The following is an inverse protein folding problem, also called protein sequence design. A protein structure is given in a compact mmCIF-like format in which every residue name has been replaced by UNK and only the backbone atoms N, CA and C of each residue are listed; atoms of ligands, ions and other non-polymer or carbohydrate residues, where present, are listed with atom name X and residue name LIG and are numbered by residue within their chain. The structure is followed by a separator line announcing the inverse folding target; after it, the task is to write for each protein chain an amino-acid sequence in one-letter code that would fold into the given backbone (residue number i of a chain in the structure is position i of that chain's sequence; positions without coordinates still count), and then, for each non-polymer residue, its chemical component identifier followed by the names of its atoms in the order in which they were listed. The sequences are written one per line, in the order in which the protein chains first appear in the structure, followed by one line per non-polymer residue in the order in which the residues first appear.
data_IF_824994253927
#
_entry.id   IF_824994253927
#
_cell.length_a   1.000
_cell.length_b   1.000
_cell.length_c   1.000
_cell.angle_alpha   90.00
_cell.angle_beta   90.00
_cell.angle_gamma   90.00
#
_symmetry.space_group_name_H-M   'P 1'
#
loop_
_entity.id
_entity.type
_entity.pdbx_description
1 polymer ?
#
# COMPACT_ATOMS: atom_id res chain seq x y z
N UNK A 1 -21.11 -28.99 -10.97
CA UNK A 1 -20.14 -28.79 -9.62
C UNK A 1 -19.96 -27.32 -9.70
N UNK A 2 -20.37 -26.68 -8.96
CA UNK A 2 -20.04 -25.15 -9.06
C UNK A 2 -18.30 -24.99 -9.02
N UNK A 3 -17.39 -24.23 -9.39
CA UNK A 3 -16.27 -23.94 -9.40
C UNK A 3 -16.13 -23.63 -7.67
N UNK A 4 -15.06 -24.72 -7.41
CA UNK A 4 -14.30 -24.23 -6.17
C UNK A 4 -13.89 -22.64 -5.92
N UNK A 5 -14.66 -22.26 -4.59
CA UNK A 5 -14.15 -20.79 -4.24
C UNK A 5 -13.59 -21.01 -3.49
N UNK A 6 -12.36 -19.67 -3.09
CA UNK A 6 -11.79 -19.57 -1.57
C UNK A 6 -12.38 -19.63 -0.41
N UNK A 7 -12.06 -20.30 0.56
CA UNK A 7 -13.14 -19.68 1.87
C UNK A 7 -12.21 -18.95 2.63
N UNK A 8 -12.28 -17.28 2.62
CA UNK A 8 -11.51 -16.57 3.39
C UNK A 8 -12.42 -16.02 4.24
N UNK A 9 -11.23 -15.16 5.00
CA UNK A 9 -11.82 -14.05 6.14
C UNK A 9 -10.91 -13.14 6.19
N UNK A 10 -11.67 -12.17 6.90
CA UNK A 10 -11.46 -10.38 6.70
C UNK A 10 -11.37 -10.15 8.62
N UNK A 11 -9.94 -9.74 8.85
CA UNK A 11 -9.65 -9.22 10.09
C UNK A 11 -8.94 -7.91 10.07
N UNK A 12 -9.79 -7.06 11.39
CA UNK A 12 -10.22 -5.77 11.21
C UNK A 12 -11.42 -5.15 10.32
N UNK A 13 -12.27 -4.22 10.45
CA UNK A 13 -13.54 -3.54 10.52
C UNK A 13 -13.55 -2.32 9.96
N UNK A 14 -12.25 -1.57 9.82
CA UNK A 14 -12.09 -0.40 9.90
C UNK A 14 -12.00 0.24 8.86
N UNK A 15 -11.72 1.18 7.85
CA UNK A 15 -12.02 1.85 7.13
C UNK A 15 -11.57 0.89 5.95
N UNK A 16 -10.55 0.68 5.85
CA UNK A 16 -10.43 -0.49 4.99
C UNK A 16 -10.77 -1.92 4.75
N UNK A 17 -10.80 -2.58 6.13
CA UNK A 17 -11.64 -3.34 6.27
C UNK A 17 -12.82 -3.87 5.94
N UNK A 18 -13.20 -3.04 5.90
CA UNK A 18 -15.45 -2.89 5.52
C UNK A 18 -14.79 -3.03 4.20
N UNK A 19 -14.41 -2.32 3.30
CA UNK A 19 -14.11 -2.02 1.87
C UNK A 19 -13.86 -3.50 1.27
N UNK A 20 -12.33 -4.22 1.99
CA UNK A 20 -12.07 -5.72 1.75
C UNK A 20 -13.23 -6.37 2.08
N UNK A 21 -14.00 -6.73 3.14
CA UNK A 21 -14.75 -7.37 3.41
C UNK A 21 -16.33 -7.71 1.92
N UNK A 22 -16.45 -6.18 1.50
CA UNK A 22 -17.77 -5.99 0.69
C UNK A 22 -16.91 -6.80 -1.03
N UNK A 23 -15.67 -5.94 -1.05
CA UNK A 23 -15.13 -6.79 -1.98
C UNK A 23 -15.12 -7.95 -2.51
N UNK A 24 -14.59 -8.79 -1.55
CA UNK A 24 -14.65 -10.60 -1.31
C UNK A 24 -16.19 -10.69 -1.55
N UNK A 25 -16.99 -10.26 -0.71
CA UNK A 25 -18.22 -10.96 -0.51
C UNK A 25 -18.96 -10.73 -1.73
N UNK A 26 -18.75 -9.89 -2.49
CA UNK A 26 -19.64 -9.52 -3.40
C UNK A 26 -19.14 -9.13 -5.03
N UNK A 27 -17.58 -8.59 -5.04
CA UNK A 27 -17.16 -8.97 -6.49
C UNK A 27 -16.08 -9.33 -6.57
N UNK A 28 -15.74 -10.54 -5.48
CA UNK A 28 -14.68 -11.92 -6.19
C UNK A 28 -15.40 -13.11 -5.84
N UNK A 29 -16.33 -13.15 -7.14
CA UNK A 29 -17.14 -14.53 -7.41
C UNK A 29 -16.33 -15.60 -7.49
N UNK A 30 -15.24 -16.02 -7.36
CA UNK A 30 -14.10 -17.15 -6.84
C UNK A 30 -13.63 -16.96 -5.52
N UNK A 31 -14.13 -16.19 -4.63
CA UNK A 31 -13.99 -16.08 -3.13
C UNK A 31 -15.33 -16.20 -2.74
N UNK A 32 -15.60 -16.93 -1.23
CA UNK A 32 -16.34 -17.02 -0.22
C UNK A 32 -16.13 -15.93 1.03
N UNK A 33 -16.30 -14.65 1.16
CA UNK A 33 -16.18 -14.63 2.55
C UNK A 33 -17.02 -15.34 3.16
N UNK A 34 -16.42 -16.42 4.38
CA UNK A 34 -16.59 -16.84 5.43
C UNK A 34 -16.77 -16.73 6.98
N UNK A 35 -15.94 -15.82 7.24
CA UNK A 35 -15.78 -15.25 8.27
C UNK A 35 -15.11 -13.81 8.68
N UNK A 36 -15.32 -13.23 9.43
CA UNK A 36 -14.74 -11.82 9.96
C UNK A 36 -14.40 -11.67 11.18
N UNK A 37 -13.40 -10.77 11.17
CA UNK A 37 -13.27 -10.51 13.19
C UNK A 37 -12.67 -8.75 13.10
N UNK A 38 -13.23 -8.31 14.55
CA UNK A 38 -12.81 -6.88 15.00
C UNK A 38 -12.98 -6.96 16.44
N UNK A 39 -12.18 -6.11 17.66
CA UNK A 39 -12.42 -6.19 18.88
C UNK A 39 -13.27 -4.73 19.22
N UNK A 40 -12.94 -3.94 17.77
CA UNK A 40 -14.04 -2.36 18.02
C UNK A 40 -15.75 -3.52 18.15
N UNK A 41 -16.46 -2.53 19.11
CA UNK A 41 -17.95 -2.76 19.32
C UNK A 41 -18.69 -2.30 18.06
N UNK A 42 -18.18 -1.15 17.36
CA UNK A 42 -18.59 -0.51 16.46
C UNK A 42 -18.85 -1.36 15.20
N UNK A 43 -17.43 -1.42 15.15
CA UNK A 43 -17.36 -2.58 14.16
C UNK A 43 -17.73 -3.74 13.86
N UNK A 44 -17.78 -4.60 15.07
CA UNK A 44 -18.85 -5.71 15.26
C UNK A 44 -20.49 -5.83 14.73
N UNK A 45 -20.56 -4.53 15.51
CA UNK A 45 -22.08 -4.21 15.29
C UNK A 45 -22.16 -4.34 13.25
N UNK A 46 -21.80 -3.52 13.11
CA UNK A 46 -21.66 -2.98 11.53
C UNK A 46 -21.15 -4.44 10.94
N UNK A 47 -20.40 -5.15 11.42
CA UNK A 47 -20.38 -6.69 10.58
C UNK A 47 -21.60 -7.79 10.79
N UNK A 48 -22.48 -7.56 11.84
CA UNK A 48 -23.46 -8.05 12.16
C UNK A 48 -24.76 -7.69 10.94
N UNK A 49 -24.94 -6.69 10.97
CA UNK A 49 -26.07 -6.11 9.94
C UNK A 49 -25.27 -6.22 8.75
N UNK A 50 -24.40 -6.12 8.45
CA UNK A 50 -23.76 -6.52 6.78
C UNK A 50 -22.79 -7.68 6.12
N UNK A 51 -22.50 -8.46 7.30
CA UNK A 51 -22.16 -9.62 6.67
C UNK A 51 -22.82 -10.88 7.15
N UNK A 52 -23.35 -11.07 8.33
CA UNK A 52 -23.95 -11.81 8.73
C UNK A 52 -25.06 -12.69 8.26
N UNK A 53 -26.42 -11.52 7.81
CA UNK A 53 -26.78 -11.63 7.17
C UNK A 53 -26.76 -12.82 5.47
N UNK A 54 -25.73 -12.70 5.27
CA UNK A 54 -25.12 -12.96 4.10
C UNK A 54 -23.67 -14.56 4.29
N UNK A 55 -24.39 -15.21 5.37
CA UNK A 55 -23.96 -15.92 5.80
C UNK A 55 -22.58 -16.31 6.89
N UNK A 56 -21.38 -14.91 6.53
CA UNK A 56 -20.55 -14.90 7.23
C UNK A 56 -20.47 -14.40 8.98
N UNK A 57 -19.66 -15.88 9.66
CA UNK A 57 -19.36 -15.60 11.05
C UNK A 57 -18.57 -14.46 11.42
N UNK A 58 -18.85 -13.86 12.97
CA UNK A 58 -18.45 -12.65 12.86
C UNK A 58 -17.82 -13.21 14.41
N UNK A 59 -16.87 -12.90 14.43
CA UNK A 59 -15.89 -12.90 15.65
C UNK A 59 -14.95 -11.85 16.37
N UNK A 60 -15.10 -11.83 17.68
CA UNK A 60 -14.44 -10.46 18.03
C UNK A 60 -12.89 -10.54 18.77
N UNK A 61 -12.69 -11.99 18.46
CA UNK A 61 -11.32 -12.33 18.95
C UNK A 61 -10.69 -12.96 17.33
N UNK A 62 -9.27 -12.44 16.95
CA UNK A 62 -8.88 -13.12 15.64
C UNK A 62 -8.30 -14.41 15.61
N UNK A 63 -7.74 -15.19 17.26
CA UNK A 63 -7.02 -16.22 17.01
C UNK A 63 -8.55 -17.31 16.83
N UNK A 64 -9.34 -16.91 17.01
CA UNK A 64 -11.04 -17.92 17.09
C UNK A 64 -11.38 -17.46 15.99
N UNK A 65 -11.19 -16.67 15.11
CA UNK A 65 -11.47 -16.79 13.71
C UNK A 65 -10.35 -17.92 13.11
N UNK A 66 -9.04 -17.39 13.13
CA UNK A 66 -8.26 -18.41 12.21
C UNK A 66 -8.54 -19.93 12.31
N UNK A 67 -9.10 -20.12 13.49
CA UNK A 67 -9.93 -22.06 13.52
C UNK A 67 -11.03 -21.98 12.91
N UNK A 68 -12.02 -21.00 12.25
CA UNK A 68 -13.02 -21.47 11.61
C UNK A 68 -12.91 -22.25 10.71
N UNK A 69 -13.78 -23.49 10.57
CA UNK A 69 -13.69 -24.31 9.40
C UNK A 69 -13.48 -24.11 8.37
N UNK A 70 -12.62 -24.99 7.45
CA UNK A 70 -12.09 -24.72 6.40
C UNK A 70 -11.87 -23.89 5.32
N UNK A 71 -11.45 -22.51 6.53
CA UNK A 71 -10.99 -21.34 6.38
C UNK A 71 -9.28 -21.62 5.11
N UNK A 72 -9.54 -21.15 4.47
CA UNK A 72 -7.93 -21.50 3.53
C UNK A 72 -7.69 -19.90 3.24
N UNK A 73 -7.65 -18.94 3.58
CA UNK A 73 -7.12 -17.77 3.22
C UNK A 73 -7.57 -16.27 4.47
N UNK A 74 -6.52 -15.62 4.29
CA UNK A 74 -7.68 -14.22 5.54
C UNK A 74 -7.17 -12.85 4.76
N UNK A 75 -7.82 -12.10 4.97
CA UNK A 75 -7.28 -10.55 4.43
C UNK A 75 -7.06 -10.20 5.98
N UNK A 76 -5.84 -9.05 6.08
CA UNK A 76 -5.74 -8.68 7.31
C UNK A 76 -5.61 -7.43 7.54
N UNK A 77 -6.48 -6.28 7.19
CA UNK A 77 -6.90 -4.96 7.29
C UNK A 77 -6.98 -4.05 8.67
N UNK A 78 -6.46 -4.68 9.93
CA UNK A 78 -6.48 -4.62 11.02
C UNK A 78 -5.91 -3.09 11.44
N UNK A 79 -5.43 -2.66 12.42
CA UNK A 79 -4.39 -1.19 12.63
C UNK A 79 -3.23 -1.89 12.34
N UNK A 80 -2.20 -1.21 12.29
CA UNK A 80 -1.04 -1.27 11.49
C UNK A 80 0.06 -1.97 12.18
N UNK A 81 -0.11 -1.79 13.87
CA UNK A 81 0.49 -2.03 14.95
C UNK A 81 0.46 -3.70 14.98
N UNK A 82 -0.55 -4.10 14.68
CA UNK A 82 -0.82 -6.22 14.68
C UNK A 82 -0.60 -6.75 13.13
N UNK A 83 -0.42 -5.92 12.17
CA UNK A 83 -0.27 -6.28 11.01
C UNK A 83 0.50 -7.70 10.83
N UNK A 84 1.63 -7.38 11.04
CA UNK A 84 2.84 -8.36 11.04
C UNK A 84 2.52 -9.78 12.21
N UNK A 85 1.90 -9.77 12.85
CA UNK A 85 1.80 -10.27 14.36
C UNK A 85 0.17 -11.37 14.02
N UNK A 86 -0.27 -10.81 13.21
CA UNK A 86 -1.69 -11.44 12.82
C UNK A 86 -1.15 -12.49 10.94
N UNK A 87 -0.18 -11.85 10.19
CA UNK A 87 0.09 -12.23 9.40
C UNK A 87 1.05 -13.53 9.70
N UNK A 88 1.63 -13.36 10.69
CA UNK A 88 2.72 -14.56 11.14
C UNK A 88 1.85 -15.73 12.05
N UNK A 89 0.29 -15.58 12.61
CA UNK A 89 -0.34 -16.31 13.25
C UNK A 89 -1.24 -17.12 12.04
N UNK A 90 -1.77 -16.35 11.08
CA UNK A 90 -2.38 -16.63 9.74
C UNK A 90 -1.02 -18.03 9.09
N UNK A 91 0.25 -17.09 8.49
CA UNK A 91 1.09 -18.42 8.07
C UNK A 91 1.07 -20.02 9.19
N UNK A 92 1.49 -19.39 10.32
CA UNK A 92 1.37 -21.00 10.76
C UNK A 92 0.00 -21.94 11.08
N UNK A 93 -0.73 -20.93 10.72
CA UNK A 93 -2.36 -22.05 10.45
C UNK A 93 -1.94 -22.72 8.97
N UNK A 94 -1.19 -22.46 8.40
CA UNK A 94 -1.45 -22.96 6.82
C UNK A 94 -2.10 -22.17 6.03
N UNK A 95 -2.20 -20.86 6.38
CA UNK A 95 -3.50 -19.89 5.96
C UNK A 95 -2.97 -19.10 4.56
N UNK A 96 -3.28 -19.16 3.19
CA UNK A 96 -2.60 -17.73 2.41
C UNK A 96 -3.29 -16.47 2.75
N UNK A 97 -2.34 -15.38 3.05
CA UNK A 97 -2.40 -14.05 3.42
C UNK A 97 -2.60 -13.22 2.69
N UNK A 98 -3.42 -11.96 2.46
CA UNK A 98 -3.32 -10.75 1.98
C UNK A 98 -3.33 -9.54 2.90
N UNK A 99 -2.06 -9.19 3.32
CA UNK A 99 -1.85 -8.42 4.12
C UNK A 99 -1.84 -6.90 3.58
N UNK A 100 -3.02 -6.21 4.44
CA UNK A 100 -2.46 -4.60 4.28
C UNK A 100 -0.96 -3.87 4.45
N UNK A 101 -1.02 -2.73 3.60
CA UNK A 101 0.47 -2.19 3.78
C UNK A 101 0.25 -1.37 4.87
N UNK A 102 0.83 -0.77 5.37
CA UNK A 102 2.68 -1.28 5.57
C UNK A 102 2.53 -2.74 6.13
N UNK A 103 3.48 -3.98 6.38
CA UNK A 103 3.90 -5.37 6.85
C UNK A 103 3.28 -5.09 8.63
N UNK A 104 4.32 -3.40 8.57
CA UNK A 104 5.04 -3.15 9.91
C UNK A 104 5.58 -1.71 9.64
N UNK A 105 5.84 -0.96 10.62
CA UNK A 105 6.18 0.17 10.27
C UNK A 105 8.07 0.27 11.08
N UNK A 106 8.40 -1.12 11.62
CA UNK A 106 9.65 -1.61 12.14
C UNK A 106 10.29 -2.87 11.00
N UNK A 107 11.25 -2.03 10.54
CA UNK A 107 11.97 -3.31 9.19
C UNK A 107 12.19 -4.71 9.56
N UNK A 108 12.57 -4.48 10.96
CA UNK A 108 13.14 -5.97 11.75
C UNK A 108 11.83 -7.04 11.99
N UNK A 109 10.73 -6.28 12.27
CA UNK A 109 9.30 -6.86 12.26
C UNK A 109 8.60 -6.90 10.90
N UNK A 110 8.64 -6.91 9.85
CA UNK A 110 8.77 -7.22 8.77
C UNK A 110 9.47 -8.03 8.00
N UNK A 111 10.65 -7.90 8.29
CA UNK A 111 11.53 -9.17 7.85
C UNK A 111 10.88 -10.63 8.53
N UNK A 112 10.76 -10.27 9.70
CA UNK A 112 10.45 -11.07 10.48
C UNK A 112 8.59 -11.97 9.44
N UNK A 113 8.21 -11.20 9.02
CA UNK A 113 7.19 -12.06 7.97
C UNK A 113 7.49 -12.32 7.16
N UNK A 114 8.54 -11.72 6.49
CA UNK A 114 8.92 -12.30 5.12
C UNK A 114 9.84 -13.87 5.36
N UNK A 115 10.43 -14.29 6.62
CA UNK A 115 11.23 -15.64 6.98
C UNK A 115 9.87 -16.31 7.38
N UNK A 116 8.86 -15.95 7.98
CA UNK A 116 7.88 -16.66 8.34
C UNK A 116 7.31 -17.38 6.94
N UNK A 117 6.90 -16.71 5.83
CA UNK A 117 6.32 -16.64 4.22
C UNK A 117 7.46 -17.76 4.06
N UNK A 118 9.17 -17.62 3.99
CA UNK A 118 9.78 -18.44 3.46
C UNK A 118 9.99 -19.73 3.93
N UNK A 119 9.32 -20.02 5.15
CA UNK A 119 9.29 -21.06 5.46
C UNK A 119 7.87 -22.17 5.12
N UNK A 120 7.24 -21.22 4.38
CA UNK A 120 5.94 -22.11 4.27
C UNK A 120 5.39 -21.74 2.95
N UNK A 121 6.88 -21.98 1.30
CA UNK A 121 6.94 -21.90 0.56
C UNK A 121 5.63 -21.53 -0.50
N UNK A 122 4.59 -23.06 -0.54
CA UNK A 122 3.40 -23.57 -0.46
C UNK A 122 2.08 -22.11 -0.44
N UNK A 123 2.51 -21.17 0.38
CA UNK A 123 1.27 -20.54 0.87
C UNK A 123 1.84 -18.84 -0.01
N UNK A 124 0.22 -18.31 -0.38
CA UNK A 124 0.31 -17.44 -1.30
C UNK A 124 0.30 -15.82 -0.08
N UNK A 125 1.60 -15.02 0.50
CA UNK A 125 1.84 -14.22 0.94
C UNK A 125 1.76 -13.09 0.19
N UNK A 126 0.86 -12.23 0.83
CA UNK A 126 0.94 -10.61 -0.23
C UNK A 126 0.74 -9.30 0.50
N UNK A 127 1.56 -8.86 0.06
CA UNK A 127 1.38 -7.12 0.80
C UNK A 127 0.62 -6.12 0.17
N UNK A 128 -1.21 -5.12 0.45
CA UNK A 128 -1.78 -5.28 -0.59
C UNK A 128 -1.37 -3.50 -0.98
N UNK A 129 -0.21 -3.45 -1.87
CA UNK A 129 0.23 -2.77 -2.95
C UNK A 129 -1.03 -2.52 -3.77
N UNK A 130 -2.25 -1.96 -3.80
CA UNK A 130 -3.21 -1.94 -4.54
C UNK A 130 -2.99 -1.07 -5.67
N UNK A 131 -2.02 0.39 -6.26
CA UNK A 131 -1.60 0.52 -7.15
C UNK A 131 -0.91 -0.09 -8.22
N UNK A 132 -0.45 -1.41 -8.15
CA UNK A 132 -0.15 -2.63 -9.05
C UNK A 132 -1.31 -3.44 -9.60
N UNK A 133 -2.38 -3.17 -9.21
CA UNK A 133 -3.56 -3.31 -9.68
C UNK A 133 -4.57 -2.61 -10.48
N UNK A 134 -3.84 -1.41 -10.30
CA UNK A 134 -4.61 0.03 -11.17
C UNK A 134 -4.29 -0.27 -12.58
N UNK A 135 -5.46 -0.18 -13.32
CA UNK A 135 -5.47 -0.28 -14.61
C UNK A 135 -4.08 0.61 -15.55
N UNK A 136 -4.19 1.60 -15.08
CA UNK A 136 -3.48 3.06 -16.16
C UNK A 136 -2.00 2.56 -15.02
N UNK A 137 -1.44 2.33 -14.09
CA UNK A 137 -0.27 1.83 -13.29
C UNK A 137 0.18 0.50 -14.18
N UNK A 138 -0.91 -0.71 -14.93
CA UNK A 138 -0.50 -1.71 -14.99
C UNK A 138 -0.05 -1.31 -16.38
N UNK A 139 -1.32 -0.50 -17.41
CA UNK A 139 -0.78 0.03 -18.93
C UNK A 139 1.00 0.71 -18.79
N UNK A 140 0.97 1.12 -18.19
CA UNK A 140 2.05 2.53 -18.06
C UNK A 140 3.51 1.38 -17.69
N UNK A 141 3.16 0.61 -17.00
CA UNK A 141 4.32 -0.58 -16.97
C UNK A 141 4.79 -1.13 -17.62
N UNK A 142 3.69 -1.92 -18.62
CA UNK A 142 3.36 -2.61 -19.81
C UNK A 142 4.46 -2.08 -21.19
N UNK A 143 3.85 -0.97 -21.18
CA UNK A 143 4.54 0.14 -22.49
C UNK A 143 5.87 0.28 -21.56
N UNK A 144 6.46 0.43 -20.52
CA UNK A 144 7.65 0.40 -20.42
C UNK A 144 8.60 -0.62 -20.60
N UNK A 145 8.04 -1.76 -20.07
CA UNK A 145 8.78 -2.71 -20.54
C UNK A 145 8.79 -3.74 -21.71
N UNK A 146 8.35 -3.17 -22.37
CA UNK A 146 8.17 -3.19 -23.83
C UNK A 146 9.41 -2.30 -24.72
N UNK A 147 9.83 -1.26 -23.88
CA UNK A 147 11.02 -0.48 -24.19
C UNK A 147 10.20 0.65 -24.82
N UNK A 148 9.25 1.21 -25.10
CA UNK A 148 8.53 2.42 -25.69
C UNK A 148 9.71 3.75 -25.20
N UNK A 149 9.51 3.72 -23.65
CA UNK A 149 10.14 5.04 -23.01
C UNK A 149 11.95 4.93 -23.11
N UNK A 150 12.68 3.82 -23.29
CA UNK A 150 13.88 3.38 -23.76
C UNK A 150 14.54 2.75 -22.58
N UNK A 151 15.77 3.17 -21.48
CA UNK A 151 16.04 3.02 -20.19
C UNK A 151 15.23 4.05 -19.29
N UNK A 152 14.26 2.97 -18.14
CA UNK A 152 13.80 4.17 -17.31
C UNK A 152 14.85 4.97 -16.11
N UNK A 153 14.53 6.07 -16.36
CA UNK A 153 15.70 7.00 -15.43
C UNK A 153 15.53 7.62 -14.27
N UNK A 154 14.24 8.48 -14.45
CA UNK A 154 14.00 9.33 -13.53
C UNK A 154 12.34 8.74 -12.94
N UNK A 155 11.65 8.67 -11.86
CA UNK A 155 10.57 8.53 -11.33
C UNK A 155 10.38 9.58 -10.57
N UNK A 156 9.17 10.45 -10.76
CA UNK A 156 8.63 11.33 -10.39
C UNK A 156 6.98 11.27 -9.35
N UNK A 157 7.00 10.87 -8.23
CA UNK A 157 5.32 10.07 -8.13
C UNK A 157 5.42 10.92 -6.51
N UNK A 158 4.08 11.29 -6.53
CA UNK A 158 3.48 11.81 -5.46
C UNK A 158 2.12 11.07 -5.06
N UNK A 159 1.73 11.35 -3.87
CA UNK A 159 0.61 10.87 -2.88
C UNK A 159 0.19 12.35 -1.86
N UNK A 160 -1.03 12.31 -2.33
CA UNK A 160 -1.44 13.73 -1.77
C UNK A 160 -2.84 13.61 -1.33
N UNK A 161 -3.07 13.26 -0.18
CA UNK A 161 -4.24 13.49 0.39
C UNK A 161 -4.54 14.70 0.75
N UNK A 162 -6.52 14.68 0.83
CA UNK A 162 -7.33 15.35 0.77
C UNK A 162 -7.24 15.99 2.16
N UNK A 163 -7.09 17.33 2.27
CA UNK A 163 -6.87 18.13 4.40
C UNK A 163 -8.41 17.25 4.71
N UNK A 164 -8.19 16.86 5.90
CA UNK A 164 -9.11 16.35 6.90
C UNK A 164 -9.02 16.94 7.67
N UNK A 165 -10.08 17.84 8.06
CA UNK A 165 -10.33 18.96 9.22
C UNK A 165 -10.63 18.13 10.18
N UNK A 166 -10.99 16.33 10.61
CA UNK A 166 -11.20 15.80 11.47
C UNK A 166 -10.17 15.25 12.48
N UNK A 167 -8.78 15.91 12.01
CA UNK A 167 -7.66 15.24 12.97
C UNK A 167 -7.43 13.58 12.80
N UNK A 168 -7.62 13.23 12.39
CA UNK A 168 -8.06 11.39 12.26
C UNK A 168 -6.14 11.39 11.97
N UNK A 169 -5.46 11.92 10.87
CA UNK A 169 -4.42 11.85 10.44
C UNK A 169 -3.81 12.00 11.74
N UNK A 170 -3.71 13.23 12.14
CA UNK A 170 -3.17 13.75 13.74
C UNK A 170 -3.10 12.60 14.74
N UNK A 171 -4.08 12.07 14.92
CA UNK A 171 -4.10 11.32 15.78
C UNK A 171 -3.46 9.68 15.35
N UNK A 172 -3.60 9.53 14.39
CA UNK A 172 -2.70 8.14 13.96
C UNK A 172 -0.83 8.38 13.73
N UNK A 173 -0.67 9.98 13.42
CA UNK A 173 0.61 9.72 13.22
C UNK A 173 1.90 9.26 13.96
N UNK A 174 1.41 9.02 15.27
CA UNK A 174 2.35 8.42 16.37
C UNK A 174 2.80 7.06 16.23
N UNK A 175 1.54 6.71 15.48
CA UNK A 175 1.81 4.81 15.25
C UNK A 175 1.88 4.54 13.71
N UNK A 176 1.87 5.60 13.21
CA UNK A 176 1.98 5.76 11.26
C UNK A 176 3.30 5.90 11.04
N UNK A 177 4.23 5.09 11.88
CA UNK A 177 5.70 5.74 11.83
C UNK A 177 6.66 7.09 10.38
N UNK A 178 5.94 7.69 10.18
CA UNK A 178 5.55 8.89 10.09
C UNK A 178 5.27 8.81 8.84
N UNK A 179 5.13 10.24 7.54
CA UNK A 179 4.69 10.15 6.36
C UNK A 179 5.08 9.23 5.30
N UNK A 180 6.78 9.06 5.40
CA UNK A 180 6.91 8.38 4.08
C UNK A 180 7.17 6.93 4.22
N UNK A 181 6.66 6.35 5.63
CA UNK A 181 5.73 4.79 5.71
C UNK A 181 4.59 4.91 5.59
N UNK A 182 3.82 5.76 5.84
CA UNK A 182 2.18 5.68 6.09
C UNK A 182 1.48 6.07 4.55
N UNK A 183 2.39 7.20 3.84
CA UNK A 183 1.76 7.78 2.49
C UNK A 183 2.70 7.19 1.56
N UNK A 184 4.40 7.59 1.62
CA UNK A 184 4.82 7.41 0.42
C UNK A 184 4.82 6.31 0.06
N UNK A 185 5.04 4.99 0.59
CA UNK A 185 5.62 3.72 0.69
C UNK A 185 4.84 3.07 -0.57
N UNK A 186 3.38 3.54 -1.08
CA UNK A 186 3.08 3.41 -2.24
C UNK A 186 3.79 3.68 -3.06
N UNK A 187 4.37 5.23 -3.69
CA UNK A 187 5.22 5.47 -4.53
C UNK A 187 6.51 5.26 -4.22
N UNK A 188 6.91 4.71 -2.96
CA UNK A 188 8.42 4.13 -2.77
C UNK A 188 7.72 2.43 -3.73
N UNK A 189 7.09 1.64 -3.67
CA UNK A 189 6.59 0.67 -3.74
C UNK A 189 6.71 1.01 -5.78
N UNK A 190 5.87 1.72 -5.95
CA UNK A 190 5.73 2.08 -8.00
C UNK A 190 7.61 2.17 -8.15
N UNK A 191 8.35 2.92 -7.22
CA UNK A 191 9.76 2.92 -7.65
C UNK A 191 10.50 1.50 -7.95
N UNK A 192 10.19 0.44 -6.71
CA UNK A 192 10.95 -0.64 -6.67
C UNK A 192 10.11 -0.99 -8.27
N UNK A 193 9.10 -1.33 -8.93
CA UNK A 193 8.50 -2.24 -9.75
C UNK A 193 8.83 -1.64 -11.48
N UNK A 194 8.59 0.01 -11.14
CA UNK A 194 9.12 0.66 -12.38
C UNK A 194 10.81 -0.07 -12.81
N UNK A 195 11.53 0.29 -11.84
CA UNK A 195 13.17 0.16 -12.08
C UNK A 195 13.30 -1.13 -12.00
N UNK A 196 12.79 -2.20 -11.36
CA UNK A 196 13.17 -3.52 -11.44
C UNK A 196 13.34 -3.96 -9.53
N UNK A 197 12.57 -5.15 -9.46
CA UNK A 197 12.62 -5.34 -7.86
C UNK A 197 14.36 -5.55 -7.29
N UNK A 198 15.09 -5.57 -8.20
CA UNK A 198 16.33 -6.08 -7.94
C UNK A 198 16.70 -4.69 -7.55
N UNK A 199 16.52 -3.60 -8.10
CA UNK A 199 17.04 -2.34 -7.93
C UNK A 199 18.14 -1.99 -6.16
N UNK A 200 18.75 -1.23 -6.36
CA UNK A 200 20.02 -1.07 -4.87
C UNK A 200 19.81 0.00 -4.88
N UNK A 201 19.61 0.85 -3.82
CA UNK A 201 19.27 2.29 -2.91
C UNK A 201 20.52 2.46 -2.76
N UNK A 202 21.48 3.74 -3.55
CA UNK A 202 22.60 4.51 -3.44
C UNK A 202 22.52 4.90 -2.10
N UNK A 203 21.49 5.88 -1.92
CA UNK A 203 21.49 7.26 -1.37
C UNK A 203 19.89 7.67 -1.03
N UNK A 204 19.54 7.85 0.19
CA UNK A 204 18.72 8.78 0.56
C UNK A 204 18.45 9.88 1.34
N UNK A 205 17.83 10.96 0.91
CA UNK A 205 17.79 12.53 1.40
C UNK A 205 16.15 12.69 1.60
N UNK A 206 15.62 13.16 2.86
CA UNK A 206 14.47 13.86 2.59
C UNK A 206 14.18 15.29 2.93
N UNK A 207 13.27 15.51 2.95
CA UNK A 207 13.06 17.07 3.75
C UNK A 207 11.61 16.91 3.96
N UNK A 208 11.36 18.33 4.65
CA UNK A 208 9.61 18.83 5.02
C UNK A 208 9.10 19.58 5.45
N UNK A 209 8.17 19.73 5.43
CA UNK A 209 7.56 21.05 6.48
C UNK A 209 6.46 20.33 6.81
N UNK A 210 5.55 21.50 8.35
CA UNK A 210 4.26 21.23 8.84
C UNK A 210 3.70 22.56 8.27
N UNK A 211 2.85 22.48 7.60
CA UNK A 211 1.59 24.02 7.25
C UNK A 211 1.18 23.97 7.70
N UNK A 212 0.32 22.91 7.75
CA UNK A 212 -1.48 22.96 8.53
C UNK A 212 -1.53 22.01 9.66
N UNK A 213 -1.13 21.64 10.03
CA UNK A 213 -1.22 20.68 11.40
C UNK A 213 0.35 21.00 12.55
N UNK A 214 0.45 22.24 12.98
CA UNK A 214 1.73 22.06 13.50
C UNK A 214 1.66 21.35 15.31
N UNK A 215 0.91 20.08 15.01
CA UNK A 215 0.74 19.07 16.59
C UNK A 215 1.66 18.26 15.76
N UNK A 216 1.96 17.80 14.68
CA UNK A 216 2.81 16.66 13.94
C UNK A 216 4.13 16.58 14.72
N UNK A 217 4.66 17.85 14.67
CA UNK A 217 5.60 18.07 15.04
C UNK A 217 6.11 17.33 16.46
N UNK A 218 4.81 17.53 17.75
CA UNK A 218 5.26 16.24 18.76
C UNK A 218 5.72 14.92 18.78
N UNK A 219 5.25 14.57 17.25
CA UNK A 219 5.80 13.41 16.82
C UNK A 219 6.75 13.27 15.64
N UNK A 220 7.74 14.48 15.58
CA UNK A 220 8.33 14.72 14.55
C UNK A 220 8.34 14.22 13.02
N UNK A 221 6.85 14.30 12.40
CA UNK A 221 6.36 14.49 11.25
C UNK A 221 5.89 15.72 10.93
N UNK A 222 5.66 15.35 9.61
CA UNK A 222 5.07 16.57 9.14
C UNK A 222 3.84 16.24 7.79
N UNK A 223 3.10 17.31 7.50
CA UNK A 223 1.98 17.35 7.02
C UNK A 223 2.38 17.42 5.26
N UNK A 224 3.65 18.22 4.85
CA UNK A 224 4.23 17.57 3.31
C UNK A 224 5.78 17.35 3.28
N UNK A 225 6.36 16.43 2.91
CA UNK A 225 7.18 15.48 3.01
C UNK A 225 7.77 15.48 1.33
N UNK A 226 9.06 15.99 1.22
CA UNK A 226 10.36 15.24 -0.12
C UNK A 226 11.04 14.32 0.37
N UNK A 227 11.23 13.47 -0.88
CA UNK A 227 12.04 12.26 -0.78
C UNK A 227 12.95 12.43 -1.94
N UNK A 228 14.38 12.41 -2.12
CA UNK A 228 14.80 11.87 -3.29
C UNK A 228 15.63 10.52 -2.87
N UNK A 229 15.33 9.79 -3.93
CA UNK A 229 16.15 7.80 -3.74
C UNK A 229 17.46 8.30 -4.72
N UNK A 230 18.79 7.85 -4.49
CA UNK A 230 19.22 7.75 -5.41
C UNK A 230 19.60 5.84 -5.91
N UNK A 231 19.57 5.28 -6.74
CA UNK A 231 19.60 3.84 -6.90
C UNK A 231 21.21 3.51 -7.65
N UNK A 232 21.81 2.60 -7.23
CA UNK A 232 23.31 2.18 -8.63
C UNK A 232 23.33 1.80 -9.68
N UNK A 233 22.00 1.81 -9.98
CA UNK A 233 21.63 1.33 -11.35
C UNK A 233 21.93 3.08 -12.49
N UNK A 234 21.49 4.25 -11.73
CA UNK A 234 22.07 5.30 -12.40
C UNK A 234 20.30 6.09 -12.22
N UNK A 235 19.53 5.23 -11.60
CA UNK A 235 18.07 5.98 -11.43
C UNK A 235 18.33 6.58 -10.24
N UNK A 236 16.59 7.81 -10.35
CA UNK A 236 16.37 8.44 -9.49
C UNK A 236 14.85 8.50 -9.23
N UNK A 237 14.75 8.33 -7.98
CA UNK A 237 13.21 8.43 -7.54
C UNK A 237 13.04 10.07 -6.79
N UNK A 238 12.09 10.87 -7.19
CA UNK A 238 11.93 11.64 -6.59
C UNK A 238 10.15 11.69 -6.22
N UNK A 239 9.72 11.73 -4.97
CA UNK A 239 8.63 11.76 -4.38
C UNK A 239 8.36 12.80 -3.66
N UNK A 240 6.83 13.23 -3.53
CA UNK A 240 6.06 13.92 -2.47
C UNK A 240 4.94 13.69 -2.34
N UNK A 241 4.96 13.73 -1.07
CA UNK A 241 3.53 13.41 -0.18
C UNK A 241 3.28 14.54 0.81
N UNK A 242 1.97 14.54 0.75
CA UNK A 242 1.07 16.03 1.13
C UNK A 242 -0.39 15.23 2.01
N UNK A 243 -0.36 16.00 3.20
CA UNK A 243 -2.29 16.02 3.83
C UNK A 243 -3.27 17.11 3.71
N UNK A 244 -2.46 18.03 2.37
CA UNK A 244 -3.21 19.12 2.90
C UNK A 244 -3.86 19.89 1.25
N UNK A 245 -3.93 18.84 0.46
CA UNK A 245 -4.71 19.05 -0.55
C UNK A 245 -6.28 19.60 -0.64
N UNK A 246 -6.57 20.69 -1.43
CA UNK A 246 -8.00 21.64 -0.83
C UNK A 246 -9.00 20.67 -1.56
N UNK A 247 -8.32 20.41 -3.13
CA UNK A 247 -9.47 19.80 -4.23
C UNK A 247 -9.73 18.76 -3.95
N UNK A 248 -8.95 17.62 -3.09
CA UNK A 248 -9.13 16.24 -3.42
C UNK A 248 -7.74 15.58 -3.49
N UNK A 249 -8.21 14.31 -3.51
CA UNK A 249 -6.96 13.01 -3.62
C UNK A 249 -5.97 13.29 -4.89
N UNK A 250 -4.77 13.43 -4.85
CA UNK A 250 -3.92 14.00 -5.92
C UNK A 250 -2.61 12.50 -6.20
N UNK A 251 -2.54 11.18 -6.67
CA UNK A 251 -1.73 10.15 -7.06
C UNK A 251 -1.84 10.77 -8.47
N UNK A 252 -0.18 11.28 -8.55
CA UNK A 252 -0.13 11.45 -9.93
C UNK A 252 1.48 10.92 -10.00
N UNK A 253 1.72 10.10 -11.20
CA UNK A 253 3.14 9.75 -11.37
C UNK A 253 4.11 9.39 -12.88
N UNK A 254 4.99 10.07 -12.92
CA UNK A 254 5.70 10.21 -14.30
C UNK A 254 6.85 8.97 -14.40
N UNK A 255 6.76 8.50 -15.46
CA UNK A 255 8.10 7.37 -15.84
C UNK A 255 9.01 8.53 -17.40
N UNK A 256 9.82 8.79 -16.76
CA UNK A 256 11.01 9.33 -17.73
C UNK A 256 12.42 8.56 -17.87
N UNK A 257 12.04 8.06 -19.25
CA UNK A 257 12.76 7.10 -19.81
C UNK A 257 14.36 7.87 -20.76
N UNK A 258 14.96 7.08 -21.45
CA UNK A 258 15.94 7.86 -22.37
C UNK A 258 15.42 8.32 -23.75
N UNK A 259 14.20 7.55 -24.08
CA UNK A 259 13.53 7.93 -24.92
C UNK A 259 12.25 8.43 -25.24
N UNK A 260 11.82 8.63 -23.82
CA UNK A 260 10.27 9.34 -24.04
C UNK A 260 9.73 9.33 -22.35
N UNK A 261 8.65 9.61 -22.02
CA UNK A 261 8.23 9.69 -20.84
C UNK A 261 6.77 8.94 -20.68
N UNK A 262 6.35 8.28 -19.64
CA UNK A 262 4.28 8.16 -19.61
C UNK A 262 4.80 9.20 -18.29
N UNK A 263 3.14 9.09 -18.18
CA UNK A 263 2.47 10.08 -17.24
C UNK A 263 1.16 9.45 -16.81
N UNK A 264 1.10 8.99 -15.52
CA UNK A 264 -0.05 8.66 -15.00
C UNK A 264 -0.91 9.56 -14.08
N UNK A 265 -2.40 10.08 -14.38
CA UNK A 265 -3.19 10.74 -13.61
C UNK A 265 -2.85 12.36 -13.34
N UNK A 266 -2.29 13.15 -14.13
CA UNK A 266 -1.57 14.10 -14.26
C UNK A 266 -2.59 14.98 -13.54
N UNK A 267 -3.88 14.85 -14.46
CA UNK A 267 -5.12 15.62 -13.86
C UNK A 267 -6.25 14.82 -13.35
N UNK A 268 -6.10 14.41 -11.67
CA UNK A 268 -7.04 13.80 -11.15
C UNK A 268 -8.46 14.51 -11.19
N UNK A 269 -8.98 13.42 -11.80
CA UNK A 269 -10.44 13.81 -11.83
C UNK A 269 -11.46 12.07 -10.81
N UNK A 270 -12.55 12.60 -10.88
CA UNK A 270 -13.50 11.46 -10.12
C UNK A 270 -14.01 10.90 -11.47
N UNK A 271 -14.12 11.20 -12.19
CA UNK A 271 -14.85 10.80 -13.72
C UNK A 271 -14.75 11.88 -14.60
N UNK A 272 -15.15 11.11 -16.24
CA UNK A 272 -15.28 11.98 -17.31
C UNK A 272 -16.34 13.26 -17.78
N UNK A 273 -16.85 13.85 -16.50
CA UNK A 273 -17.39 14.77 -16.39
C UNK A 273 -16.54 16.15 -16.23
N UNK A 274 -16.82 17.27 -17.45
CA UNK A 274 -16.17 18.53 -16.99
C UNK A 274 -17.55 19.22 -16.62
N UNK A 275 -17.07 20.00 -16.18
CA UNK A 275 -18.30 21.46 -15.76
C UNK A 275 -17.96 22.47 -16.64
N UNK A 276 -18.77 23.19 -17.76
CA UNK A 276 -18.16 23.97 -18.06
C UNK A 276 -19.48 25.34 -17.64
N UNK A 277 -18.59 26.87 -17.07
CA UNK A 277 -19.26 27.43 -16.46
C UNK A 277 -18.74 28.75 -16.85
N UNK A 278 -19.34 30.07 -16.64
CA UNK A 278 -18.87 31.29 -17.03
C UNK A 278 -17.10 31.92 -16.30
N UNK A 279 -16.33 30.97 -15.52
CA UNK A 279 -15.28 30.70 -15.29
C UNK A 279 -14.55 29.91 -15.68
N UNK A 280 -14.86 29.20 -16.86
CA UNK A 280 -13.65 28.29 -17.18
C UNK A 280 -14.31 26.41 -16.90
N UNK A 281 -13.62 25.65 -17.25
CA UNK A 281 -13.72 24.55 -17.29
C UNK A 281 -13.05 23.65 -15.82
N UNK A 282 -13.99 23.21 -15.21
CA UNK A 282 -13.77 22.24 -13.66
C UNK A 282 -13.94 21.13 -13.97
N UNK A 283 -13.49 20.72 -13.37
CA UNK A 283 -13.44 18.86 -13.27
C UNK A 283 -13.58 18.42 -11.35
N UNK A 284 -14.24 17.67 -11.17
CA UNK A 284 -13.62 17.24 -9.86
C UNK A 284 -12.75 16.06 -9.02
N UNK A 285 -12.22 16.40 -8.00
CA UNK A 285 -10.98 15.40 -8.08
C UNK A 285 -11.67 14.26 -7.03
N UNK A 286 -11.45 13.17 -6.86
CA UNK A 286 -11.35 11.93 -5.87
C UNK A 286 -11.36 12.31 -4.51
N UNK A 287 -12.60 12.46 -3.87
CA UNK A 287 -12.26 12.65 -2.61
C UNK A 287 -11.48 11.58 -1.64
N UNK A 288 -10.89 10.86 -2.03
CA UNK A 288 -10.62 9.95 -1.01
C UNK A 288 -9.08 8.48 -1.52
N UNK A 289 -8.69 8.00 -0.96
CA UNK A 289 -7.61 7.31 -1.90
C UNK A 289 -7.98 6.19 -2.56
N UNK A 290 -9.51 5.43 -1.56
CA UNK A 290 -10.53 4.35 -2.49
C UNK A 290 -11.11 4.65 -3.79
N UNK A 291 -12.05 6.04 -3.83
CA UNK A 291 -12.17 6.63 -4.56
C UNK A 291 -11.70 6.82 -5.81
N UNK A 292 -10.29 6.79 -6.76
CA UNK A 292 -9.27 6.46 -7.06
C UNK A 292 -9.21 5.34 -7.13
N UNK A 293 -8.64 4.28 -6.25
CA UNK A 293 -8.29 3.17 -6.61
C UNK A 293 -9.51 2.13 -6.25
N UNK A 294 -10.59 2.06 -6.44
CA UNK A 294 -11.56 1.21 -5.97
C UNK A 294 -11.43 0.27 -6.94
N UNK A 295 -11.43 0.12 -8.31
CA UNK A 295 -11.17 -1.49 -9.02
C UNK A 295 -10.07 -1.63 -8.94
N UNK A 296 -8.96 -0.84 -8.99
CA UNK A 296 -7.77 -2.15 -8.21
C UNK A 296 -7.64 -2.80 -7.26
N UNK A 297 -8.67 -2.22 -5.94
CA UNK A 297 -8.46 -3.30 -4.80
C UNK A 297 -9.53 -4.27 -5.14
N UNK A 298 -10.81 -4.45 -5.83
CA UNK A 298 -11.22 -5.13 -6.50
C UNK A 298 -10.45 -6.36 -7.53
N UNK A 299 -9.57 -5.90 -8.37
CA UNK A 299 -8.39 -6.49 -9.12
C UNK A 299 -7.55 -6.91 -8.24
N UNK A 300 -7.04 -6.26 -7.18
CA UNK A 300 -6.25 -7.51 -6.15
C UNK A 300 -7.18 -8.53 -5.33
N UNK A 301 -7.99 -8.56 -4.99
CA UNK A 301 -9.03 -9.31 -4.02
C UNK A 301 -8.85 -10.88 -5.14
N UNK A 302 -9.43 -10.29 -6.56
CA UNK A 302 -9.58 -11.34 -7.49
C UNK A 302 -8.31 -11.37 -8.01
N UNK A 303 -7.35 -11.08 -8.11
CA UNK A 303 -5.70 -12.12 -8.83
C UNK A 303 -5.12 -12.55 -7.59
N UNK A 304 -5.59 -12.01 -6.48
CA UNK A 304 -5.02 -12.97 -4.77
C UNK A 304 -5.83 -14.55 -4.97
N UNK A 305 -6.96 -13.99 -5.31
CA UNK A 305 -8.17 -15.13 -5.30
C UNK A 305 -7.33 -16.36 -6.24
N UNK A 306 -7.21 -15.91 -7.38
CA UNK A 306 -6.97 -16.81 -8.45
C UNK A 306 -5.65 -17.22 -7.96
N UNK A 307 -4.10 -17.03 -7.41
CA UNK A 307 -2.98 -16.79 -7.12
C UNK A 307 -3.44 -18.31 -6.38
N UNK A 308 -4.10 -17.92 -5.41
CA UNK A 308 -4.50 -19.44 -4.27
C UNK A 308 -4.98 -20.42 -4.73
N UNK A 309 -6.27 -20.04 -5.37
CA UNK A 309 -6.77 -21.36 -6.19
C UNK A 309 -6.25 -22.09 -7.29
N UNK A 310 -5.13 -21.36 -8.24
CA UNK A 310 -4.84 -22.15 -9.24
C UNK A 310 -3.54 -22.08 -9.21
N UNK A 311 -2.67 -21.87 -7.71
CA UNK A 311 -1.58 -22.23 -7.73
C UNK A 311 -0.31 -21.24 -8.77
N UNK A 312 -0.71 -19.89 -8.75
CA UNK A 312 -0.01 -19.08 -9.55
C UNK A 312 0.90 -18.61 -9.04
N UNK A 313 1.93 -17.77 -9.36
CA UNK A 313 3.00 -16.96 -8.94
C UNK A 313 1.90 -15.70 -8.19
N UNK A 314 2.63 -15.17 -7.69
CA UNK A 314 2.13 -13.70 -7.06
C UNK A 314 2.70 -12.27 -7.45
N UNK A 315 1.61 -11.46 -8.35
CA UNK A 315 2.55 -10.40 -8.92
C UNK A 315 3.65 -9.61 -8.43
N UNK A 316 3.61 -9.84 -7.41
CA UNK A 316 4.88 -8.78 -6.06
C UNK A 316 5.62 -10.12 -5.49
N UNK A 317 6.72 -9.70 -5.53
CA UNK A 317 7.50 -10.39 -4.21
C UNK A 317 7.11 -9.45 -3.10
N UNK A 318 7.33 -10.36 -1.32
CA UNK A 318 7.14 -10.21 -0.29
C UNK A 318 8.21 -9.36 0.21
N UNK A 319 9.49 -9.45 -0.35
CA UNK A 319 10.65 -8.53 0.01
C UNK A 319 10.41 -7.75 -0.67
N UNK A 320 9.76 -7.23 -1.68
CA UNK A 320 9.20 -6.07 -1.86
C UNK A 320 8.85 -4.96 -1.11
N UNK A 321 8.04 -5.62 -0.38
CA UNK A 321 7.05 -4.81 0.72
C UNK A 321 8.18 -4.39 2.34
N UNK A 322 9.04 -5.66 2.60
CA UNK A 322 10.02 -5.72 3.16
C UNK A 322 11.30 -3.93 2.73
N UNK A 323 11.38 -4.06 1.70
CA UNK A 323 12.07 -2.76 0.63
C UNK A 323 11.20 -1.77 0.86
N UNK A 324 10.25 -1.74 1.07
CA UNK A 324 9.52 -0.15 0.76
C UNK A 324 9.39 0.22 2.31
N UNK A 325 9.10 -0.84 3.07
CA UNK A 325 9.12 -0.16 4.57
C UNK A 325 10.72 0.43 4.86
N UNK A 326 11.46 -0.19 4.32
CA UNK A 326 13.44 -0.12 4.86
C UNK A 326 13.36 1.33 3.95
N UNK A 327 12.98 1.65 3.11
CA UNK A 327 13.28 2.75 2.27
C UNK A 327 12.55 4.15 3.18
N UNK A 328 11.09 3.68 3.49
CA UNK A 328 10.35 4.70 3.71
C UNK A 328 10.72 5.35 5.48
N UNK A 329 11.24 4.26 6.28
CA UNK A 329 11.47 4.69 7.43
C UNK A 329 13.31 4.89 7.39
N UNK A 330 14.10 5.30 6.20
CA UNK A 330 15.41 5.78 6.14
C UNK A 330 15.31 7.05 5.28
N UNK A 331 13.72 7.55 4.43
CA UNK A 331 13.98 8.77 4.42
C UNK A 331 13.10 9.30 5.55
N UNK A 332 12.04 9.09 6.29
CA UNK A 332 11.87 9.44 8.02
C UNK A 332 13.03 9.80 8.67
N UNK A 333 14.14 8.95 8.87
CA UNK A 333 15.05 9.23 9.60
C UNK A 333 15.82 10.28 8.88
N UNK A 334 16.19 10.26 7.23
CA UNK A 334 16.72 11.99 6.99
C UNK A 334 16.05 13.19 7.02
N UNK A 335 14.91 12.57 7.44
CA UNK A 335 13.76 14.02 7.54
C UNK A 335 14.47 14.67 8.94
N UNK A 336 14.13 13.71 9.94
CA UNK A 336 14.37 14.19 11.34
C UNK A 336 15.74 14.21 11.44
N UNK A 337 16.56 13.93 11.10
CA UNK A 337 18.30 14.07 11.51
C UNK A 337 18.79 14.86 10.00
N UNK A 338 18.26 15.45 9.07
CA UNK A 338 18.29 16.54 8.23
C UNK A 338 19.72 15.92 7.19
N UNK A 339 20.30 14.70 7.49
CA UNK A 339 21.14 13.66 6.90
C UNK A 339 21.40 13.17 6.09
N UNK A 340 22.05 13.35 4.95
CA UNK A 340 21.46 11.57 3.56
C UNK A 340 22.41 10.56 4.14
N UNK A 341 21.22 9.38 3.71
CA UNK A 341 21.87 8.22 4.14
C UNK A 341 22.47 7.41 3.31
N UNK A 342 23.52 6.48 3.42
CA UNK A 342 24.02 5.71 1.96
C UNK A 342 24.13 4.65 2.76
N UNK A 343 23.99 3.85 1.31
CA UNK A 343 24.34 2.82 1.51
C UNK A 343 25.38 1.68 0.63
N UNK A 344 25.88 0.56 0.19
CA UNK A 344 26.68 0.03 -0.28
C UNK A 344 25.87 -0.60 -1.21
N UNK A 345 26.64 -1.63 -2.09
CA UNK A 345 25.69 -2.39 -3.33
C UNK A 345 24.71 -3.55 -3.12
N UNK A 346 25.14 -4.09 -1.49
CA UNK A 346 24.79 -5.12 -0.72
C UNK A 346 23.12 -4.30 -0.28
N UNK A 347 22.99 -2.82 0.25
CA UNK A 347 22.02 -2.50 0.95
C UNK A 347 22.17 -2.52 1.93
N UNK A 348 23.50 -2.63 2.93
CA UNK A 348 24.18 -2.42 3.72
C UNK A 348 24.42 -0.83 4.15
N UNK A 349 23.77 -0.28 5.25
CA UNK A 349 23.91 1.28 5.54
C UNK A 349 25.50 1.75 5.80
N UNK A 350 26.11 2.62 5.31
CA UNK A 350 27.58 3.08 5.54
C UNK A 350 27.99 4.59 6.21
N UNK A 351 28.82 4.59 6.57
CA UNK A 351 29.19 6.05 6.82
C UNK A 351 29.29 6.66 5.73
N UNK A 352 29.14 8.26 5.70
CA UNK A 352 29.27 8.50 4.27
C UNK A 352 31.05 8.21 3.96
N UNK A 353 31.59 7.57 3.06
CA UNK A 353 33.19 7.77 2.83
C UNK A 353 33.31 8.99 2.11
N UNK A 354 34.24 9.75 2.80
CA UNK A 354 34.73 10.99 2.17
C UNK A 354 34.93 10.84 0.50
N UNK A 355 33.86 11.57 -0.05
CA UNK A 355 34.04 11.86 -1.37
C UNK A 355 35.81 12.36 -2.05
#
# INVERSE_FOLDING_TARGET
MGAAKLKIACAGLGRMGKRHAINFLQRTPRAELVAASTPDEIEFQWAKLNLEPFGVQVYKDYDQMLKHEGLQAVIIASVTTVHAEQTIKAIKADLHVLCEKPLSTSVEISQSVLEAAQNKPDLKVMCGFSRRFDTSYRDAWSKMDSGLIGRPSVLRSQTCDKLDPSGFFVAYAEFSGGIFVDCSIHDIDLALWFFGQDCRVKSIVASGITAVQPVLRQHNDVDNGVGIIEFYGGQIAYLYCSRMMSAGQEDTTEIIGTDGKLTINMQPQLNLVNIHGPTGIRREAPTHYYDRFEQAFVCEANEFTACCLDNTKLPMKLASAVQAVTIGSALQESLRTGHKIWFDETGQRIARAAL
#
